data_IF_956671811258
#
_entry.id   IF_956671811258
#
_cell.length_a   1.000
_cell.length_b   1.000
_cell.length_c   1.000
_cell.angle_alpha   90.00
_cell.angle_beta   90.00
_cell.angle_gamma   90.00
#
_symmetry.space_group_name_H-M   'P 1'
#
loop_
_entity.id
_entity.type
_entity.pdbx_description
1 polymer ?
#
# COMPACT_ATOMS: atom_id res chain seq x y z
N UNK A 1 9.81 58.09 30.65
CA UNK A 1 9.77 56.32 31.11
C UNK A 1 10.91 55.71 30.19
N UNK A 2 11.81 54.81 30.42
CA UNK A 2 12.32 54.18 29.51
C UNK A 2 11.68 53.56 29.31
N UNK A 3 11.11 52.95 28.29
CA UNK A 3 10.64 51.71 27.62
C UNK A 3 11.43 50.43 27.51
N UNK A 4 11.37 50.01 28.09
CA UNK A 4 12.37 48.82 28.48
C UNK A 4 11.19 47.29 27.39
N UNK A 5 11.89 47.11 26.52
CA UNK A 5 11.14 46.11 25.85
C UNK A 5 11.23 44.80 26.61
N UNK A 6 10.32 44.02 26.50
CA UNK A 6 9.73 42.89 27.19
C UNK A 6 10.54 41.95 26.44
N UNK A 7 11.49 40.71 26.62
CA UNK A 7 12.26 39.85 25.98
C UNK A 7 11.01 38.58 26.07
N UNK A 8 10.01 38.57 26.57
CA UNK A 8 8.54 37.87 26.56
C UNK A 8 7.87 38.38 25.11
N UNK A 9 7.66 39.56 25.08
CA UNK A 9 6.99 39.98 23.92
C UNK A 9 7.71 40.07 22.68
N UNK A 10 8.93 40.00 23.02
CA UNK A 10 9.77 39.82 21.71
C UNK A 10 9.99 38.07 21.24
N UNK A 11 9.73 37.16 22.53
CA UNK A 11 9.50 35.88 21.91
C UNK A 11 8.26 35.86 21.45
N UNK A 12 7.16 35.95 21.90
CA UNK A 12 5.88 35.66 21.55
C UNK A 12 5.66 36.72 20.08
N UNK A 13 6.07 37.66 19.95
CA UNK A 13 5.94 38.00 18.48
C UNK A 13 6.70 36.73 17.32
N UNK A 14 8.32 36.56 17.81
CA UNK A 14 8.43 35.58 17.14
C UNK A 14 7.87 34.42 16.72
N UNK A 15 7.40 34.25 17.53
CA UNK A 15 6.48 32.95 17.70
C UNK A 15 5.67 32.67 16.17
N UNK A 16 5.07 34.03 16.06
CA UNK A 16 4.18 33.83 14.98
C UNK A 16 5.11 34.84 13.27
N UNK A 17 6.06 35.64 13.45
CA UNK A 17 6.48 35.89 12.92
C UNK A 17 7.92 36.22 12.59
N UNK A 18 8.27 36.46 11.43
CA UNK A 18 10.18 36.75 10.86
C UNK A 18 10.32 37.97 10.87
N UNK A 19 11.42 39.09 11.15
CA UNK A 19 11.95 39.62 11.32
C UNK A 19 13.42 40.33 11.10
N UNK A 20 13.85 41.29 10.54
CA UNK A 20 15.23 42.19 10.55
C UNK A 20 15.35 42.65 11.99
N UNK A 21 16.22 43.18 12.71
CA UNK A 21 16.20 44.34 13.44
C UNK A 21 15.77 45.36 13.15
N UNK A 22 15.92 45.51 12.48
CA UNK A 22 15.04 46.87 11.97
C UNK A 22 13.28 47.13 12.21
N UNK A 23 13.00 45.91 11.22
CA UNK A 23 11.89 45.70 11.36
C UNK A 23 10.99 45.23 12.51
N UNK A 24 11.52 44.50 13.96
CA UNK A 24 11.71 44.55 14.84
C UNK A 24 11.73 45.73 15.50
N UNK A 25 12.80 46.31 15.66
CA UNK A 25 12.52 48.13 16.19
C UNK A 25 11.92 49.12 15.83
N UNK A 26 11.18 49.12 14.55
CA UNK A 26 9.85 49.96 14.42
C UNK A 26 9.15 49.22 14.80
N UNK A 27 8.60 47.79 14.70
CA UNK A 27 7.37 47.71 15.23
C UNK A 27 6.98 47.85 16.97
N UNK A 28 8.38 47.38 17.49
CA UNK A 28 8.29 47.81 18.88
C UNK A 28 8.44 49.00 19.78
N UNK A 29 9.06 49.89 18.77
CA UNK A 29 9.11 51.23 18.54
C UNK A 29 10.08 51.53 19.93
N UNK A 30 11.56 50.53 19.60
CA UNK A 30 12.54 50.82 20.55
C UNK A 30 13.72 50.67 19.74
N UNK A 31 14.62 51.06 20.32
CA UNK A 31 16.07 50.97 19.44
C UNK A 31 16.38 49.74 19.12
N UNK A 32 17.49 50.04 18.05
CA UNK A 32 18.11 48.26 17.80
C UNK A 32 18.76 47.50 18.30
N UNK A 33 19.92 48.89 19.15
CA UNK A 33 20.23 48.00 19.86
C UNK A 33 19.42 46.90 20.68
N UNK A 34 18.75 47.64 21.45
CA UNK A 34 17.92 46.74 22.52
C UNK A 34 17.44 45.97 22.24
N UNK A 35 16.60 45.91 20.89
CA UNK A 35 16.41 44.62 19.74
C UNK A 35 17.33 43.70 20.31
N UNK A 36 18.86 44.01 19.22
CA UNK A 36 20.00 42.97 19.42
C UNK A 36 20.29 42.26 20.75
N UNK A 37 20.03 42.95 21.69
CA UNK A 37 20.33 42.07 23.43
C UNK A 37 19.34 41.29 23.51
N UNK A 38 18.28 41.86 23.33
CA UNK A 38 16.90 40.89 23.64
C UNK A 38 17.09 39.57 23.12
N UNK A 39 17.11 39.45 21.57
CA UNK A 39 17.22 38.23 20.51
C UNK A 39 18.53 37.60 21.01
N UNK A 40 19.41 38.26 21.36
CA UNK A 40 20.81 37.81 21.62
C UNK A 40 20.84 36.71 23.01
N UNK A 41 19.81 37.93 23.78
CA UNK A 41 19.89 36.77 25.38
C UNK A 41 18.39 35.75 25.42
N UNK A 42 17.50 35.95 24.42
CA UNK A 42 16.56 34.79 23.97
C UNK A 42 17.30 33.81 23.65
N UNK A 43 18.10 34.45 21.98
CA UNK A 43 18.80 32.85 22.09
C UNK A 43 20.05 31.97 22.64
N UNK A 44 20.65 32.44 23.59
CA UNK A 44 21.29 31.79 24.45
C UNK A 44 20.36 30.99 25.35
N UNK A 45 19.35 31.43 25.65
CA UNK A 45 18.41 30.54 26.25
C UNK A 45 17.82 29.53 26.21
N UNK A 46 17.40 29.87 24.64
CA UNK A 46 16.21 28.87 23.39
C UNK A 46 16.89 29.16 22.35
N UNK A 47 17.22 27.83 22.14
CA UNK A 47 18.14 27.00 21.11
C UNK A 47 17.25 26.96 19.61
N UNK A 48 16.00 27.24 19.72
CA UNK A 48 14.99 27.57 18.18
C UNK A 48 15.13 28.73 17.96
N UNK A 49 15.97 30.17 18.83
CA UNK A 49 15.94 31.09 17.80
C UNK A 49 16.71 30.80 16.72
N UNK A 50 16.51 30.67 15.16
CA UNK A 50 17.48 30.71 14.42
C UNK A 50 18.17 32.08 13.79
N UNK A 51 19.05 32.28 12.87
CA UNK A 51 19.34 33.60 12.37
C UNK A 51 19.68 33.01 10.65
N UNK A 52 18.91 33.71 9.83
CA UNK A 52 19.40 33.37 8.07
C UNK A 52 19.94 34.94 7.76
N UNK A 53 20.97 34.66 6.55
CA UNK A 53 21.56 35.84 6.29
C UNK A 53 20.63 35.96 4.93
N UNK A 54 20.15 37.42 4.07
CA UNK A 54 19.75 37.76 3.16
C UNK A 54 20.24 38.70 3.05
N UNK A 55 19.56 39.48 0.92
CA UNK A 55 20.62 40.66 0.95
C UNK A 55 20.04 41.70 1.69
N UNK A 56 18.90 41.97 2.49
CA UNK A 56 18.45 42.77 3.49
C UNK A 56 19.03 42.62 4.93
N UNK A 57 19.50 41.78 5.16
CA UNK A 57 20.14 41.60 6.68
C UNK A 57 19.93 40.83 7.27
N UNK A 58 20.27 40.18 8.59
CA UNK A 58 20.10 38.94 9.40
C UNK A 58 18.24 39.03 9.89
N UNK A 59 17.79 37.82 9.31
CA UNK A 59 16.36 37.33 9.81
C UNK A 59 16.61 36.92 10.66
N UNK A 60 15.83 37.02 11.80
CA UNK A 60 15.27 36.47 13.12
C UNK A 60 13.81 35.54 13.43
N UNK A 61 13.54 34.24 13.85
CA UNK A 61 12.95 33.43 14.06
C UNK A 61 12.68 32.41 14.87
N UNK A 62 12.05 32.07 15.10
CA UNK A 62 11.83 30.68 16.09
C UNK A 62 11.69 29.52 15.10
N UNK A 63 12.67 28.53 14.81
CA UNK A 63 12.04 27.71 14.44
C UNK A 63 11.17 26.72 14.86
N UNK A 64 9.85 26.95 14.75
CA UNK A 64 8.86 26.38 15.47
C UNK A 64 8.54 25.33 14.35
N UNK A 65 7.31 24.18 15.13
CA UNK A 65 7.03 22.89 14.51
C UNK A 65 6.81 22.93 13.38
N UNK A 66 5.74 24.00 13.02
CA UNK A 66 4.84 24.72 11.68
C UNK A 66 5.88 25.10 10.74
N UNK A 67 7.50 25.23 10.84
CA UNK A 67 8.22 25.74 9.65
C UNK A 67 9.23 24.59 8.80
N UNK A 68 8.49 23.21 9.44
CA UNK A 68 9.27 21.88 9.56
C UNK A 68 7.91 21.58 9.38
N UNK A 69 7.43 21.32 8.19
CA UNK A 69 6.36 20.71 7.63
C UNK A 69 5.86 19.45 8.36
N UNK A 70 5.38 19.26 9.31
CA UNK A 70 4.74 18.21 10.04
C UNK A 70 5.27 17.28 9.93
N UNK A 71 6.51 16.86 10.54
CA UNK A 71 6.95 15.84 11.14
C UNK A 71 7.14 15.79 12.72
N UNK A 72 6.27 14.60 13.09
CA UNK A 72 6.48 14.03 14.22
C UNK A 72 8.04 13.88 14.65
N UNK A 73 8.68 14.78 15.09
CA UNK A 73 9.98 14.74 15.62
C UNK A 73 10.22 13.95 17.12
N UNK A 74 10.11 12.62 16.92
CA UNK A 74 10.33 11.95 17.66
C UNK A 74 11.73 12.32 17.76
N UNK A 75 12.73 12.46 19.00
CA UNK A 75 13.87 13.05 19.32
C UNK A 75 14.62 12.25 18.17
N UNK A 76 15.51 13.37 17.87
CA UNK A 76 16.54 13.16 16.91
C UNK A 76 17.91 13.24 17.02
N UNK A 77 18.00 13.74 18.47
CA UNK A 77 19.14 13.36 19.03
C UNK A 77 19.84 12.44 20.13
N UNK A 78 18.81 11.63 20.70
CA UNK A 78 19.26 10.42 20.99
C UNK A 78 19.76 9.29 19.55
N UNK A 79 20.76 9.07 19.55
CA UNK A 79 21.19 7.53 19.19
C UNK A 79 20.17 6.37 20.34
N UNK A 80 19.18 6.52 20.44
CA UNK A 80 18.25 5.18 20.38
C UNK A 80 17.98 4.75 18.90
N UNK A 81 19.19 3.55 18.70
CA UNK A 81 18.81 2.93 17.44
C UNK A 81 17.52 1.94 17.30
N UNK A 82 16.02 2.60 17.92
CA UNK A 82 15.07 1.62 17.54
C UNK A 82 14.76 2.59 16.45
N UNK A 83 14.14 1.80 15.46
CA UNK A 83 13.32 2.16 14.55
C UNK A 83 11.84 2.11 15.18
N UNK A 84 11.19 3.06 14.91
CA UNK A 84 9.54 2.69 14.99
C UNK A 84 8.83 2.55 13.90
N UNK A 85 7.97 1.49 13.76
CA UNK A 85 7.46 1.46 12.89
C UNK A 85 6.45 2.55 12.43
N UNK A 86 6.16 2.72 11.32
CA UNK A 86 5.11 3.98 11.00
C UNK A 86 4.18 3.20 9.97
N UNK A 87 2.83 3.09 9.69
CA UNK A 87 2.20 3.31 8.98
C UNK A 87 1.39 4.59 8.45
N UNK A 88 1.11 4.14 7.34
CA UNK A 88 0.42 5.81 6.33
C UNK A 88 -0.82 5.14 5.58
N UNK A 89 -1.54 5.96 5.37
CA UNK A 89 -3.11 5.74 5.17
C UNK A 89 -2.70 6.84 3.77
N UNK A 90 -2.82 6.22 2.96
CA UNK A 90 -2.78 7.36 1.31
C UNK A 90 -3.47 7.30 0.45
N UNK A 91 -4.14 8.33 0.27
CA UNK A 91 -5.63 8.37 -0.69
C UNK A 91 -5.32 9.63 -1.59
N UNK A 92 -5.92 9.47 -2.59
CA UNK A 92 -5.66 11.25 -3.67
C UNK A 92 -7.18 11.73 -3.06
N UNK A 93 -6.97 13.77 -3.71
CA UNK A 93 -8.48 14.34 -3.63
C UNK A 93 -8.17 15.09 -4.92
N UNK A 94 -9.22 15.01 -5.63
CA UNK A 94 -9.36 15.35 -7.18
C UNK A 94 -9.68 17.05 -6.71
N UNK A 95 -9.11 17.97 -7.05
CA UNK A 95 -9.61 19.40 -7.08
C UNK A 95 -10.72 19.52 -7.97
N UNK A 96 -11.54 21.02 -7.64
CA UNK A 96 -13.63 21.30 -7.29
C UNK A 96 -14.37 20.31 -7.34
N UNK A 97 -13.77 18.59 -7.03
CA UNK A 97 -14.45 17.77 -6.19
C UNK A 97 -15.14 18.01 -5.03
N UNK A 98 -16.56 17.64 -4.89
CA UNK A 98 -16.84 17.55 -3.61
C UNK A 98 -16.03 16.04 -2.50
N UNK A 99 -15.67 16.45 -1.08
CA UNK A 99 -15.06 15.78 -0.29
C UNK A 99 -16.09 14.65 -0.38
N UNK A 100 -16.14 13.28 -0.18
CA UNK A 100 -16.88 12.01 0.54
C UNK A 100 -17.03 11.86 1.96
N UNK A 101 -17.35 13.13 2.71
CA UNK A 101 -17.62 12.82 3.96
C UNK A 101 -17.34 11.92 4.96
N UNK A 102 -18.77 11.24 4.71
CA UNK A 102 -18.04 10.05 5.39
C UNK A 102 -17.44 8.82 5.04
N UNK A 103 -16.55 8.84 3.70
CA UNK A 103 -15.47 7.99 3.66
C UNK A 103 -14.16 8.85 4.55
N UNK A 104 -14.58 10.04 4.16
CA UNK A 104 -12.95 10.85 5.25
C UNK A 104 -12.94 10.25 6.77
N UNK A 105 -14.49 10.85 7.13
CA UNK A 105 -14.59 9.93 8.75
C UNK A 105 -14.14 8.91 9.05
N UNK A 106 -14.23 7.89 8.16
CA UNK A 106 -13.90 6.55 8.34
C UNK A 106 -12.12 6.37 7.91
N UNK A 107 -11.86 7.03 7.29
CA UNK A 107 -10.02 7.04 7.15
C UNK A 107 -9.50 7.72 8.34
N UNK A 108 -10.09 9.10 9.24
CA UNK A 108 -9.57 9.19 10.13
C UNK A 108 -9.69 8.59 11.18
N UNK A 109 -10.65 7.92 11.73
CA UNK A 109 -11.02 6.99 12.40
C UNK A 109 -10.11 5.43 12.16
N UNK A 110 -9.95 4.86 11.23
CA UNK A 110 -8.80 4.30 10.88
C UNK A 110 -7.92 4.25 11.54
N UNK A 111 -6.88 5.80 11.18
CA UNK A 111 -5.96 6.64 11.91
C UNK A 111 -5.96 6.61 12.86
N UNK A 112 -6.78 6.64 13.84
CA UNK A 112 -7.39 7.05 15.22
C UNK A 112 -6.82 5.69 15.73
N UNK A 113 -7.50 4.74 15.08
CA UNK A 113 -7.45 2.98 15.61
C UNK A 113 -6.37 2.27 15.43
N UNK A 114 -5.90 2.41 13.85
CA UNK A 114 -4.58 1.99 13.50
C UNK A 114 -3.48 2.34 13.64
N UNK A 115 -3.03 4.07 14.31
CA UNK A 115 -2.01 4.36 14.61
C UNK A 115 -1.15 5.03 13.51
N UNK A 116 -2.37 5.41 12.29
CA UNK A 116 -1.75 5.72 11.08
C UNK A 116 -1.73 7.55 10.92
N UNK A 117 -0.97 7.71 10.31
CA UNK A 117 -0.86 9.02 9.26
C UNK A 117 -1.64 9.11 8.06
N UNK A 118 -2.44 9.80 7.97
CA UNK A 118 -3.01 9.89 6.90
C UNK A 118 -2.89 11.01 6.04
N UNK A 119 -2.33 10.74 4.81
CA UNK A 119 -1.54 11.15 3.40
C UNK A 119 -2.20 11.83 2.26
N UNK A 120 -2.68 13.04 2.30
CA UNK A 120 -4.11 13.44 1.20
C UNK A 120 -3.07 13.86 0.01
N UNK A 121 -2.85 13.07 -1.28
CA UNK A 121 -2.37 13.06 -2.40
C UNK A 121 -3.53 14.15 -3.72
N UNK A 122 -3.29 15.44 -3.93
CA UNK A 122 -4.02 16.28 -4.61
C UNK A 122 -3.66 16.07 -6.15
N UNK A 123 -4.71 15.92 -6.47
CA UNK A 123 -4.88 16.27 -8.30
C UNK A 123 -6.09 17.17 -8.83
N UNK A 124 -5.04 17.16 -10.05
CA UNK A 124 -6.23 18.19 -10.97
C UNK A 124 -7.65 18.37 -10.80
N UNK A 125 -8.18 18.87 -11.38
CA UNK A 125 -10.23 17.97 -11.64
C UNK A 125 -10.12 17.65 -13.10
N UNK A 126 -11.24 18.06 -13.66
CA UNK A 126 -11.67 17.31 -15.03
C UNK A 126 -10.80 17.78 -15.87
N UNK A 127 -10.06 18.89 -15.99
CA UNK A 127 -9.43 19.87 -16.65
C UNK A 127 -8.25 20.48 -16.59
N UNK A 128 -7.35 21.30 -16.96
CA UNK A 128 -6.08 21.64 -16.98
C UNK A 128 -6.28 23.42 -16.13
N UNK A 129 -8.06 23.21 -16.22
CA UNK A 129 -7.98 24.67 -15.59
C UNK A 129 -8.79 24.54 -14.14
N UNK A 130 -8.69 23.33 -13.71
CA UNK A 130 -8.29 23.19 -12.43
C UNK A 130 -7.97 22.46 -11.64
N UNK A 131 -7.19 23.16 -11.13
CA UNK A 131 -5.78 22.86 -10.61
C UNK A 131 -5.61 23.29 -9.37
N UNK A 132 -4.30 22.13 -8.39
CA UNK A 132 -4.46 21.98 -7.25
C UNK A 132 -4.77 22.90 -5.93
N UNK A 133 -5.11 24.48 -6.55
CA UNK A 133 -5.42 25.32 -5.63
C UNK A 133 -6.59 25.21 -5.40
N UNK A 134 -7.60 24.76 -6.12
CA UNK A 134 -8.90 24.63 -6.10
C UNK A 134 -9.46 23.18 -5.36
N UNK A 135 -8.74 22.74 -4.92
CA UNK A 135 -8.46 21.77 -4.13
C UNK A 135 -9.64 22.70 -2.69
N UNK A 136 -10.68 20.99 -2.39
CA UNK A 136 -11.40 21.73 -1.30
C UNK A 136 -10.80 22.27 0.33
N UNK A 137 -11.62 23.33 0.47
CA UNK A 137 -10.94 23.66 1.92
C UNK A 137 -10.61 22.73 3.06
N UNK A 138 -11.37 21.64 3.38
CA UNK A 138 -11.39 20.83 4.04
C UNK A 138 -10.30 20.09 4.54
N UNK A 139 -9.64 20.22 2.88
CA UNK A 139 -8.47 19.13 3.04
C UNK A 139 -7.11 19.55 3.86
N UNK A 140 -7.16 21.07 3.34
CA UNK A 140 -6.17 21.76 4.61
C UNK A 140 -5.75 21.50 6.26
N UNK A 141 -6.90 20.75 6.65
CA UNK A 141 -6.90 20.01 8.17
C UNK A 141 -6.16 18.70 7.83
N UNK A 142 -5.61 18.41 7.21
CA UNK A 142 -4.92 16.81 6.81
C UNK A 142 -3.76 17.12 5.91
N UNK A 143 -2.66 16.00 6.94
CA UNK A 143 -0.98 16.69 5.38
C UNK A 143 -1.17 15.72 4.05
N UNK A 144 -1.08 16.93 3.41
CA UNK A 144 -1.17 17.13 1.85
C UNK A 144 0.28 17.16 1.46
N UNK A 145 0.43 16.09 0.43
CA UNK A 145 1.84 16.32 -0.45
C UNK A 145 1.74 17.00 -1.79
N UNK A 146 2.28 17.45 -2.16
CA UNK A 146 2.03 18.42 -3.34
C UNK A 146 3.30 17.70 -4.31
N UNK A 147 4.32 16.88 -3.63
CA UNK A 147 5.64 16.75 -4.75
C UNK A 147 5.91 15.51 -4.17
N UNK A 148 7.49 15.02 -3.99
CA UNK A 148 7.71 14.16 -3.36
C UNK A 148 8.08 13.84 -1.82
N UNK A 149 7.67 12.69 -1.71
CA UNK A 149 8.25 11.90 0.39
C UNK A 149 8.94 11.04 0.13
N UNK A 150 9.49 10.09 0.68
CA UNK A 150 10.43 9.07 0.85
C UNK A 150 9.82 8.81 2.08
N UNK A 151 9.07 7.39 1.85
CA UNK A 151 8.43 6.96 3.09
C UNK A 151 9.41 5.94 3.87
N UNK A 152 10.31 5.22 2.69
CA UNK A 152 11.57 4.70 3.38
C UNK A 152 12.53 5.11 2.32
N UNK A 153 13.86 3.42 2.56
CA UNK A 153 14.80 3.50 1.35
C UNK A 153 14.04 2.77 -0.14
N UNK A 154 12.88 1.73 0.06
CA UNK A 154 12.42 0.90 -1.21
C UNK A 154 11.05 1.47 -1.33
N UNK A 155 10.48 2.67 -0.52
CA UNK A 155 9.41 3.26 -1.27
C UNK A 155 9.28 4.81 -0.73
N UNK A 156 8.41 5.33 -2.11
CA UNK A 156 8.35 6.84 -2.20
C UNK A 156 6.86 6.92 -2.72
N UNK A 157 6.68 8.47 -2.46
CA UNK A 157 5.46 9.27 -2.95
C UNK A 157 6.05 9.58 -4.52
N UNK A 158 5.61 10.08 -5.06
CA UNK A 158 5.85 11.06 -6.34
C UNK A 158 4.83 11.26 -7.47
N UNK A 159 4.67 12.64 -7.38
CA UNK A 159 3.28 13.13 -7.73
C UNK A 159 3.51 13.40 -9.49
N UNK A 160 2.86 12.69 -10.44
CA UNK A 160 2.97 12.80 -11.91
C UNK A 160 2.05 13.44 -12.93
N UNK A 161 1.14 14.30 -11.67
CA UNK A 161 0.10 15.71 -12.97
C UNK A 161 -0.72 14.59 -13.49
N UNK A 162 -1.17 13.54 -12.72
CA UNK A 162 -1.67 12.40 -14.00
C UNK A 162 -2.98 13.18 -14.31
N UNK A 163 -4.02 12.98 -14.94
CA UNK A 163 -5.25 13.31 -15.24
C UNK A 163 -6.45 12.17 -14.90
N UNK A 164 -7.24 12.73 -13.90
CA UNK A 164 -8.00 11.63 -13.26
C UNK A 164 -8.85 11.26 -13.96
N UNK A 165 -9.26 11.46 -15.33
CA UNK A 165 -9.89 10.34 -16.26
C UNK A 165 -9.27 9.59 -17.11
N UNK A 166 -8.04 9.82 -17.34
CA UNK A 166 -6.81 8.68 -18.03
C UNK A 166 -6.87 7.46 -17.53
N UNK A 167 -7.39 6.52 -18.76
CA UNK A 167 -7.84 5.23 -18.32
C UNK A 167 -6.90 4.25 -17.43
N UNK A 168 -5.98 4.18 -18.29
CA UNK A 168 -4.78 3.63 -16.99
C UNK A 168 -3.89 4.78 -16.57
N UNK A 169 -3.39 5.01 -15.27
CA UNK A 169 -3.01 6.07 -14.55
C UNK A 169 -1.50 5.76 -15.00
N UNK A 170 -1.06 4.17 -15.03
CA UNK A 170 0.19 4.46 -14.78
C UNK A 170 1.15 4.44 -16.45
N UNK A 171 0.44 4.67 -17.15
CA UNK A 171 0.67 4.42 -18.39
C UNK A 171 2.56 5.27 -18.93
N UNK A 172 3.33 4.74 -19.67
CA UNK A 172 4.59 5.53 -19.93
C UNK A 172 5.51 5.97 -18.53
N UNK A 173 4.83 5.04 -17.41
CA UNK A 173 5.43 5.69 -15.73
C UNK A 173 6.58 4.94 -15.76
N UNK A 174 6.64 3.40 -16.24
CA UNK A 174 7.31 2.25 -16.02
C UNK A 174 8.71 2.46 -15.95
N UNK A 175 9.08 3.39 -16.72
CA UNK A 175 10.34 3.88 -16.84
C UNK A 175 11.10 5.10 -15.73
N UNK A 176 10.09 5.24 -14.82
CA UNK A 176 10.40 6.07 -13.34
C UNK A 176 11.34 4.99 -12.21
N UNK A 177 9.96 3.82 -12.48
CA UNK A 177 10.00 3.13 -11.12
C UNK A 177 11.41 1.95 -11.26
N UNK A 178 11.39 1.71 -13.28
CA UNK A 178 13.15 1.19 -13.00
C UNK A 178 14.26 1.69 -12.59
N UNK A 179 14.47 3.36 -12.29
CA UNK A 179 15.30 3.68 -12.21
C UNK A 179 15.33 4.10 -10.71
N UNK A 180 14.22 4.15 -10.25
CA UNK A 180 13.75 4.73 -8.64
C UNK A 180 13.56 3.77 -7.89
N UNK A 181 12.66 4.14 -6.84
CA UNK A 181 12.22 2.87 -5.88
C UNK A 181 10.55 2.52 -6.38
N UNK A 182 9.91 1.91 -5.25
CA UNK A 182 8.66 1.56 -5.77
C UNK A 182 7.72 3.02 -5.06
N UNK A 183 7.08 3.56 -6.84
CA UNK A 183 6.55 4.80 -6.77
C UNK A 183 5.17 4.84 -6.27
N UNK A 184 4.10 5.32 -5.44
CA UNK A 184 3.21 5.57 -5.24
C UNK A 184 2.22 7.23 -5.19
N UNK A 185 1.74 7.34 -6.27
CA UNK A 185 1.21 8.86 -6.77
C UNK A 185 -0.35 8.64 -6.84
N UNK A 186 -1.32 10.12 -6.82
CA UNK A 186 -3.05 10.16 -6.87
C UNK A 186 -2.90 10.04 -7.95
N UNK A 187 -4.27 9.02 -7.96
CA UNK A 187 -5.34 8.73 -8.64
C UNK A 187 -6.57 7.92 -8.34
N UNK A 188 -7.70 8.68 -8.80
CA UNK A 188 -8.93 7.94 -8.75
C UNK A 188 -9.06 6.42 -8.64
N UNK A 189 -7.99 6.06 -9.33
CA UNK A 189 -8.43 4.28 -10.24
C UNK A 189 -6.98 4.17 -9.37
N UNK A 190 -7.28 2.98 -8.96
CA UNK A 190 -6.05 1.83 -8.28
C UNK A 190 -5.67 0.85 -9.05
N UNK A 191 -4.37 0.81 -9.04
CA UNK A 191 -3.50 -0.31 -9.65
C UNK A 191 -2.20 -0.02 -8.92
N UNK A 192 -1.88 -1.49 -9.09
CA UNK A 192 -0.66 -2.41 -8.71
C UNK A 192 -0.35 -3.03 -9.80
N UNK A 193 0.74 -2.20 -10.22
CA UNK A 193 2.14 -2.98 -11.42
C UNK A 193 3.23 -3.20 -10.95
N UNK A 194 3.49 -4.24 -10.82
CA UNK A 194 4.92 -4.90 -10.70
C UNK A 194 6.12 -4.33 -11.66
N UNK A 195 7.21 -3.99 -11.69
CA UNK A 195 8.27 -3.81 -12.81
C UNK A 195 9.25 -4.42 -12.35
N UNK A 196 10.23 -5.33 -13.57
CA UNK A 196 10.80 -6.10 -12.96
C UNK A 196 12.45 -5.15 -12.13
N UNK A 197 12.90 -5.79 -11.76
CA UNK A 197 14.27 -5.63 -11.18
C UNK A 197 15.42 -6.07 -11.49
N UNK A 198 15.43 -7.38 -10.80
CA UNK A 198 16.59 -8.49 -11.52
C UNK A 198 15.92 -9.41 -10.80
N UNK A 199 17.09 -10.87 -10.82
CA UNK A 199 16.04 -12.00 -10.46
C UNK A 199 16.45 -12.11 -9.15
N UNK A 200 17.29 -11.90 -8.46
CA UNK A 200 18.16 -11.76 -7.01
C UNK A 200 17.49 -10.46 -5.74
N UNK A 201 16.39 -9.94 -6.51
CA UNK A 201 15.86 -7.91 -6.15
C UNK A 201 14.69 -8.18 -6.22
N UNK A 202 13.89 -7.91 -4.88
CA UNK A 202 12.32 -7.98 -4.94
C UNK A 202 11.76 -6.93 -6.24
N UNK A 203 10.65 -7.10 -6.91
CA UNK A 203 10.25 -6.17 -7.76
C UNK A 203 9.90 -4.68 -7.11
N UNK A 204 10.13 -3.67 -8.03
CA UNK A 204 9.22 -2.12 -7.60
C UNK A 204 8.20 -2.34 -7.91
N UNK A 205 7.32 -1.47 -7.69
CA UNK A 205 6.10 -0.95 -7.98
C UNK A 205 5.50 0.07 -8.05
N UNK A 206 4.74 0.32 -9.40
CA UNK A 206 3.92 1.62 -9.64
C UNK A 206 2.12 1.31 -9.35
N UNK A 207 2.09 2.52 -7.88
CA UNK A 207 0.89 2.16 -7.48
C UNK A 207 0.58 3.42 -7.00
N UNK A 208 -1.68 3.14 -7.07
CA UNK A 208 -1.86 4.58 -7.36
C UNK A 208 -3.03 4.23 -6.29
N UNK A 209 -3.94 5.25 -5.68
CA UNK A 209 -4.60 6.18 -4.40
C UNK A 209 -5.59 5.04 -4.66
N UNK A 210 -6.58 5.60 -5.51
CA UNK A 210 -7.88 5.78 -4.94
C UNK A 210 -8.57 6.99 -4.48
N UNK A 211 -9.06 7.87 -4.58
CA UNK A 211 -9.82 8.91 -4.05
C UNK A 211 -10.60 9.38 -2.73
N UNK A 212 -10.21 10.42 -2.19
CA UNK A 212 -11.46 10.48 -0.95
C UNK A 212 -12.40 11.56 -1.18
N UNK A 213 -12.60 11.79 -2.59
CA UNK A 213 -13.50 12.62 -3.28
C UNK A 213 -14.26 12.29 -3.93
N UNK A 214 -15.32 12.90 -4.25
CA UNK A 214 -16.88 12.20 -5.37
C UNK A 214 -16.02 12.45 -6.51
N UNK A 215 -16.46 11.71 -7.31
CA UNK A 215 -16.42 12.16 -8.96
C UNK A 215 -16.37 13.38 -9.63
N UNK A 216 -15.45 14.00 -9.92
CA UNK A 216 -15.40 15.24 -11.06
C UNK A 216 -15.22 15.04 -12.42
N UNK A 217 -15.85 14.25 -12.91
CA UNK A 217 -15.43 14.36 -14.62
C UNK A 217 -16.40 14.87 -15.28
N UNK A 218 -16.34 15.29 -16.83
CA UNK A 218 -17.54 15.53 -17.51
C UNK A 218 -18.64 14.90 -17.68
N UNK A 219 -19.40 15.73 -17.92
CA UNK A 219 -20.87 14.75 -17.75
C UNK A 219 -21.51 14.72 -19.06
N UNK A 220 -22.78 14.53 -19.12
CA UNK A 220 -23.83 14.90 -20.32
C UNK A 220 -24.11 16.61 -20.70
N UNK A 221 -23.34 17.24 -20.25
CA UNK A 221 -23.50 18.79 -19.90
C UNK A 221 -22.23 19.45 -20.87
N UNK A 222 -21.21 18.13 -20.83
CA UNK A 222 -20.00 19.09 -21.65
C UNK A 222 -20.36 18.79 -23.17
N UNK A 223 -19.76 19.76 -23.79
CA UNK A 223 -20.13 19.92 -25.34
C UNK A 223 -19.44 18.61 -25.89
N UNK A 224 -18.11 18.29 -25.74
CA UNK A 224 -17.43 17.54 -25.91
C UNK A 224 -17.53 16.02 -25.67
N UNK A 225 -18.30 15.51 -27.26
CA UNK A 225 -18.55 14.05 -26.94
C UNK A 225 -17.50 13.03 -26.48
N UNK A 226 -15.79 13.58 -27.20
CA UNK A 226 -15.11 12.74 -26.44
C UNK A 226 -14.73 12.72 -25.20
N UNK A 227 -14.84 13.84 -24.26
CA UNK A 227 -15.18 14.30 -22.91
C UNK A 227 -16.08 13.37 -21.98
N UNK A 228 -17.35 14.04 -22.85
CA UNK A 228 -18.39 12.84 -22.38
C UNK A 228 -18.14 11.30 -22.31
N UNK A 229 -17.49 10.95 -23.10
CA UNK A 229 -17.37 9.14 -23.07
C UNK A 229 -15.85 9.01 -22.08
N UNK A 230 -15.31 9.58 -22.16
CA UNK A 230 -14.22 9.87 -21.08
C UNK A 230 -14.19 9.65 -19.48
N UNK A 231 -15.51 10.80 -19.17
CA UNK A 231 -16.02 11.03 -17.76
C UNK A 231 -17.02 9.77 -17.72
N UNK A 232 -17.64 9.47 -18.41
CA UNK A 232 -18.67 8.22 -18.04
C UNK A 232 -18.04 6.41 -17.56
N UNK A 233 -16.42 6.41 -18.51
CA UNK A 233 -15.88 5.27 -18.16
C UNK A 233 -15.28 5.62 -16.77
N UNK A 234 -14.73 6.90 -16.38
CA UNK A 234 -14.01 7.58 -15.21
C UNK A 234 -14.73 7.33 -14.16
N UNK A 235 -16.18 7.64 -14.32
CA UNK A 235 -16.79 7.91 -13.22
C UNK A 235 -17.22 5.82 -12.85
N UNK A 236 -17.35 4.92 -13.66
CA UNK A 236 -16.92 4.13 -13.18
C UNK A 236 -16.09 3.09 -12.91
N UNK A 237 -14.84 3.36 -13.01
CA UNK A 237 -13.96 3.15 -12.45
C UNK A 237 -13.03 3.54 -11.24
N UNK A 238 -14.06 4.73 -11.04
CA UNK A 238 -13.88 5.68 -9.70
C UNK A 238 -13.74 4.89 -8.62
N UNK A 239 -12.88 4.80 -7.73
CA UNK A 239 -12.28 3.89 -6.26
C UNK A 239 -12.27 4.77 -5.66
N UNK A 240 -13.39 4.58 -4.86
CA UNK A 240 -13.52 5.39 -2.81
C UNK A 240 -12.48 4.54 -2.08
N UNK A 241 -11.39 4.71 -2.21
CA UNK A 241 -10.01 4.09 -1.39
C UNK A 241 -8.53 5.05 -1.21
N UNK A 242 -7.64 3.91 -0.51
CA UNK A 242 -6.42 4.86 -0.44
C UNK A 242 -5.75 3.12 -0.21
N UNK A 243 -4.33 3.64 -0.34
CA UNK A 243 -3.12 2.53 -0.20
C UNK A 243 -2.73 2.87 1.48
N UNK A 244 -2.83 1.30 1.90
CA UNK A 244 -1.79 1.25 3.52
C UNK A 244 -1.28 0.62 3.61
N UNK A 245 0.29 2.01 4.19
CA UNK A 245 1.82 1.39 3.57
C UNK A 245 2.14 1.16 5.19
N UNK A 246 2.34 0.24 5.60
CA UNK A 246 3.27 -0.54 6.52
C UNK A 246 4.86 -0.21 6.62
N UNK A 247 5.26 0.68 7.27
CA UNK A 247 6.83 0.40 6.93
C UNK A 247 7.07 -0.16 8.76
N UNK A 248 7.95 -1.66 8.47
CA UNK A 248 8.64 -2.38 9.26
C UNK A 248 10.10 -2.04 9.32
N UNK A 249 10.76 -1.28 8.85
CA UNK A 249 12.41 -0.94 8.89
C UNK A 249 12.49 -0.36 7.51
N UNK A 250 13.97 0.67 7.34
CA UNK A 250 13.99 1.20 5.81
C UNK A 250 14.31 0.61 5.30
N UNK A 251 14.18 -0.66 4.33
CA UNK A 251 14.15 -1.37 3.78
C UNK A 251 13.13 -2.00 3.64
N UNK A 252 12.12 -2.87 4.49
CA UNK A 252 10.80 -3.52 4.59
C UNK A 252 9.60 -2.81 4.47
N UNK A 253 8.91 -2.80 3.78
CA UNK A 253 7.53 -1.99 4.10
C UNK A 253 6.80 -3.34 3.61
N UNK A 254 5.55 -3.19 3.70
CA UNK A 254 4.39 -3.69 3.46
C UNK A 254 2.91 -2.52 2.75
N UNK A 255 2.57 -3.27 1.64
CA UNK A 255 1.46 -2.35 1.19
C UNK A 255 0.01 -3.39 1.34
N UNK A 256 -1.14 -2.68 1.31
CA UNK A 256 -2.46 -3.17 0.81
C UNK A 256 -3.67 -1.48 -0.15
N UNK A 257 -4.12 -2.25 -0.99
CA UNK A 257 -5.45 -1.78 -1.17
C UNK A 257 -6.58 -1.31 -0.09
N UNK A 258 -6.92 -0.49 0.07
CA UNK A 258 -8.13 0.03 0.88
C UNK A 258 -9.10 0.56 -0.08
N UNK A 259 -9.97 0.02 -0.30
CA UNK A 259 -11.85 0.13 -1.08
C UNK A 259 -12.46 0.14 -0.61
N UNK A 260 -13.40 1.14 -0.51
CA UNK A 260 -14.88 1.58 -0.21
C UNK A 260 -15.60 1.29 -1.23
N UNK A 261 -16.42 1.37 -0.68
CA UNK A 261 -17.83 1.28 -1.42
C UNK A 261 -19.00 2.59 -1.92
N UNK A 262 -19.62 2.76 -2.57
CA UNK A 262 -20.01 3.91 -3.13
C UNK A 262 -20.52 5.02 -2.13
N UNK A 263 -20.88 4.42 -0.45
CA UNK A 263 -21.38 4.82 0.67
C UNK A 263 -20.19 5.45 1.37
N UNK A 264 -18.71 4.43 1.20
CA UNK A 264 -17.77 4.97 2.18
C UNK A 264 -17.12 4.48 2.69
N UNK A 265 -18.01 3.07 2.88
CA UNK A 265 -17.93 2.07 3.84
C UNK A 265 -16.76 1.17 3.05
N UNK A 266 -16.01 0.73 4.53
CA UNK A 266 -14.75 -0.47 3.95
C UNK A 266 -14.26 -1.18 5.45
N UNK A 267 -13.75 -2.42 4.94
CA UNK A 267 -13.06 -3.06 5.75
C UNK A 267 -11.73 -3.24 5.75
N UNK A 268 -11.04 -3.33 6.90
CA UNK A 268 -9.24 -3.56 6.85
C UNK A 268 -9.41 -4.41 7.92
N UNK A 269 -8.74 -6.19 7.73
CA UNK A 269 -8.15 -6.73 8.81
C UNK A 269 -9.75 -7.14 9.89
N UNK A 270 -10.75 -7.34 9.17
CA UNK A 270 -11.73 -8.26 10.07
C UNK A 270 -12.28 -6.35 11.26
N UNK A 271 -11.84 -5.15 11.02
CA UNK A 271 -12.32 -3.96 11.47
C UNK A 271 -13.07 -3.33 10.10
N UNK A 272 -14.46 -2.94 10.22
CA UNK A 272 -15.31 -2.18 9.40
C UNK A 272 -15.36 -0.99 9.37
N UNK A 273 -15.21 0.03 9.09
CA UNK A 273 -15.17 1.34 9.35
C UNK A 273 -16.73 2.45 8.40
N UNK A 274 -17.44 2.43 8.57
CA UNK A 274 -18.92 2.95 8.54
C UNK A 274 -18.61 4.45 8.83
N UNK A 275 -18.10 5.58 8.19
CA UNK A 275 -17.92 7.13 8.69
C UNK A 275 -17.39 6.86 10.42
N UNK A 276 -18.30 7.22 11.21
CA UNK A 276 -17.97 7.49 12.55
C UNK A 276 -18.32 5.69 13.29
N UNK A 277 -18.81 5.22 12.69
CA UNK A 277 -19.20 3.70 13.48
C UNK A 277 -18.16 2.93 13.34
N UNK A 278 -17.55 1.66 14.02
CA UNK A 278 -16.75 1.35 13.72
C UNK A 278 -17.65 -0.49 14.29
N UNK A 279 -17.56 -1.12 13.35
CA UNK A 279 -17.88 -2.43 13.83
C UNK A 279 -16.98 -3.86 13.47
N UNK A 280 -17.12 -4.91 13.61
CA UNK A 280 -16.58 -5.89 13.40
C UNK A 280 -16.94 -6.75 12.27
N UNK A 281 -15.93 -7.00 11.61
CA UNK A 281 -16.58 -7.48 10.02
C UNK A 281 -16.23 -9.05 10.06
N UNK A 282 -16.94 -9.70 9.73
CA UNK A 282 -16.97 -11.35 9.39
C UNK A 282 -15.71 -11.43 7.96
N UNK A 283 -15.18 -12.42 8.10
CA UNK A 283 -14.44 -12.79 6.67
C UNK A 283 -15.57 -13.31 5.81
N UNK A 284 -15.95 -13.20 5.16
CA UNK A 284 -16.85 -14.66 3.79
C UNK A 284 -15.61 -15.56 3.07
N UNK A 285 -14.86 -15.16 2.60
CA UNK A 285 -14.22 -15.86 1.62
C UNK A 285 -12.72 -15.63 1.73
N UNK A 286 -11.74 -16.83 2.58
CA UNK A 286 -10.59 -16.21 1.83
C UNK A 286 -9.64 -17.71 0.71
N UNK A 287 -9.32 -16.64 -0.03
CA UNK A 287 -8.55 -17.23 -1.46
C UNK A 287 -7.40 -16.71 -1.22
N UNK A 288 -6.59 -18.27 -1.00
CA UNK A 288 -4.89 -18.37 -1.08
C UNK A 288 -4.72 -18.33 -2.64
N UNK A 289 -3.15 -17.87 -2.03
CA UNK A 289 -2.37 -17.80 -3.57
C UNK A 289 -1.95 -19.83 -3.85
N UNK A 290 -1.46 -20.27 -4.60
CA UNK A 290 -0.99 -21.39 -5.08
C UNK A 290 -0.25 -22.49 -4.08
N UNK A 291 -0.86 -23.37 -3.87
CA UNK A 291 -0.77 -23.69 -2.77
C UNK A 291 -0.56 -25.33 -3.12
N UNK A 292 0.81 -25.44 -3.70
CA UNK A 292 1.65 -26.35 -4.01
C UNK A 292 2.28 -27.27 -2.74
N UNK A 293 1.95 -28.47 -2.67
CA UNK A 293 1.71 -29.63 -1.16
C UNK A 293 3.39 -30.09 -1.83
N UNK A 294 3.97 -29.91 -0.87
CA UNK A 294 5.52 -30.60 -1.02
C UNK A 294 6.83 -29.65 -1.36
N UNK A 295 5.89 -28.35 -1.77
CA UNK A 295 6.53 -27.24 -2.29
C UNK A 295 6.66 -26.05 -1.62
N UNK A 296 5.53 -25.61 -1.49
CA UNK A 296 5.03 -24.37 -0.28
C UNK A 296 6.26 -24.88 1.39
N UNK A 297 6.94 -23.52 0.84
CA UNK A 297 7.36 -23.10 2.67
C UNK A 297 6.97 -22.87 2.86
N UNK A 298 7.31 -23.32 4.61
CA UNK A 298 6.40 -23.78 5.61
C UNK A 298 5.77 -22.72 6.60
N UNK A 299 6.84 -21.50 6.21
CA UNK A 299 6.74 -20.33 6.83
C UNK A 299 5.56 -19.55 6.26
N UNK A 300 5.24 -19.55 4.77
CA UNK A 300 4.24 -19.31 3.88
C UNK A 300 2.96 -20.01 4.12
N UNK A 301 2.94 -21.74 4.89
CA UNK A 301 1.79 -22.31 5.12
C UNK A 301 1.35 -22.11 6.60
N UNK A 302 2.29 -21.55 7.43
CA UNK A 302 2.34 -21.08 8.56
C UNK A 302 1.16 -20.20 8.90
N UNK A 303 1.81 -18.68 8.28
CA UNK A 303 1.39 -17.60 8.29
C UNK A 303 -0.41 -18.22 7.41
N UNK A 304 -0.64 -18.76 6.05
CA UNK A 304 -2.04 -19.08 5.88
C UNK A 304 -3.06 -19.64 6.92
N UNK A 305 -2.31 -20.81 7.73
CA UNK A 305 -3.08 -21.04 9.07
C UNK A 305 -3.51 -20.10 10.22
N UNK A 306 -2.27 -18.91 10.51
CA UNK A 306 -2.62 -18.37 11.23
C UNK A 306 -3.96 -17.29 10.72
N UNK A 307 -4.19 -16.33 9.55
CA UNK A 307 -4.89 -15.94 8.67
C UNK A 307 -6.15 -16.64 8.81
N UNK A 308 -6.31 -18.07 8.28
CA UNK A 308 -7.86 -19.08 8.75
C UNK A 308 -7.89 -18.76 10.59
N UNK A 309 -7.32 -19.10 10.88
CA UNK A 309 -7.76 -18.86 12.46
C UNK A 309 -8.39 -17.88 13.37
N UNK A 310 -7.62 -16.60 12.32
CA UNK A 310 -7.44 -15.60 13.03
C UNK A 310 -8.74 -14.75 12.54
N UNK A 311 -9.57 -14.82 10.83
CA UNK A 311 -10.71 -14.47 10.96
C UNK A 311 -11.68 -15.40 10.13
N UNK A 312 -11.05 -16.72 10.56
CA UNK A 312 -12.68 -17.47 10.82
C UNK A 312 -13.18 -17.44 9.48
N UNK A 313 -12.89 -17.59 7.97
CA UNK A 313 -13.40 -17.26 6.96
C UNK A 313 -14.79 -18.72 6.95
N UNK A 314 -15.78 -18.11 6.18
CA UNK A 314 -16.87 -19.34 5.81
C UNK A 314 -16.20 -20.10 5.19
N UNK A 315 -15.45 -19.38 3.86
CA UNK A 315 -15.03 -20.04 2.51
C UNK A 315 -13.82 -19.85 2.68
N UNK A 316 -13.04 -21.21 2.18
CA UNK A 316 -11.53 -21.19 1.67
C UNK A 316 -11.62 -21.96 0.51
N UNK A 317 -10.94 -21.22 0.12
CA UNK A 317 -10.46 -21.38 -1.84
C UNK A 317 -9.39 -21.71 -2.25
N UNK A 318 -8.74 -22.68 -2.58
CA UNK A 318 -7.55 -23.03 -2.96
C UNK A 318 -7.47 -23.47 -4.49
N UNK A 319 -5.72 -22.93 -4.56
CA UNK A 319 -5.44 -23.34 -5.88
C UNK A 319 -4.24 -23.98 -5.87
N UNK A 320 -4.06 -25.30 -7.09
CA UNK A 320 -2.90 -25.96 -7.64
C UNK A 320 -2.68 -26.84 -5.99
N UNK A 321 -3.19 -27.00 -5.70
CA UNK A 321 -3.32 -28.51 -4.08
C UNK A 321 -2.23 -29.04 -4.35
N UNK A 322 -2.34 -29.82 -5.56
CA UNK A 322 -1.49 -31.26 -5.84
C UNK A 322 -0.52 -30.21 -6.71
N UNK A 323 0.84 -30.62 -6.49
CA UNK A 323 1.87 -30.01 -6.85
C UNK A 323 2.28 -31.09 -8.57
N UNK A 324 1.79 -32.09 -8.40
CA UNK A 324 1.89 -33.22 -9.67
C UNK A 324 3.46 -33.38 -9.83
N UNK A 325 4.19 -33.26 -8.98
CA UNK A 325 5.93 -33.10 -9.41
C UNK A 325 6.17 -34.27 -10.09
N UNK A 326 5.92 -35.51 -9.34
CA UNK A 326 5.93 -36.77 -10.04
C UNK A 326 5.75 -37.64 -11.46
N UNK A 327 4.42 -36.70 -11.85
CA UNK A 327 4.02 -36.66 -12.90
C UNK A 327 3.78 -35.15 -13.71
N UNK A 328 4.41 -34.55 -13.42
CA UNK A 328 4.65 -33.41 -14.71
C UNK A 328 4.79 -33.70 -15.96
N UNK A 329 3.88 -32.53 -16.86
CA UNK A 329 4.28 -32.75 -18.43
C UNK A 329 5.75 -31.95 -18.75
N UNK A 330 5.52 -30.52 -17.96
CA UNK A 330 6.58 -29.64 -18.14
C UNK A 330 8.25 -30.19 -18.08
N UNK A 331 8.56 -31.17 -17.05
CA UNK A 331 9.78 -31.71 -17.30
C UNK A 331 9.92 -33.24 -17.81
N UNK A 332 8.89 -33.99 -18.59
CA UNK A 332 9.04 -35.10 -19.09
C UNK A 332 10.30 -34.84 -20.18
N UNK A 333 11.06 -36.26 -20.08
CA UNK A 333 12.48 -36.12 -20.57
C UNK A 333 13.25 -34.99 -20.74
N UNK A 334 13.16 -34.74 -19.45
CA UNK A 334 14.37 -33.38 -19.26
C UNK A 334 15.22 -34.36 -17.97
N UNK A 335 16.14 -35.70 -18.49
CA UNK A 335 16.43 -36.00 -17.64
C UNK A 335 17.35 -35.56 -16.64
N UNK A 336 18.17 -34.49 -16.63
CA UNK A 336 18.66 -33.45 -15.41
C UNK A 336 17.20 -33.36 -14.49
N UNK A 337 16.18 -32.31 -14.94
CA UNK A 337 15.67 -32.03 -13.96
C UNK A 337 14.48 -32.96 -13.08
N UNK A 338 14.56 -34.06 -14.26
CA UNK A 338 12.94 -34.76 -13.78
C UNK A 338 13.86 -36.06 -12.70
N UNK A 339 15.26 -36.64 -13.61
CA UNK A 339 15.72 -38.10 -13.08
C UNK A 339 16.94 -37.63 -11.74
N UNK A 340 17.56 -36.38 -11.77
CA UNK A 340 18.53 -35.93 -10.59
C UNK A 340 17.86 -34.65 -9.71
N UNK A 341 17.12 -34.02 -10.09
CA UNK A 341 16.73 -33.13 -9.40
C UNK A 341 15.64 -33.49 -8.79
N UNK A 342 14.42 -33.41 -9.57
CA UNK A 342 12.92 -33.68 -8.78
C UNK A 342 13.03 -36.12 -8.04
N UNK A 343 13.52 -36.57 -8.99
CA UNK A 343 13.29 -37.96 -8.26
C UNK A 343 14.60 -38.36 -7.36
N UNK A 344 15.63 -37.71 -7.30
CA UNK A 344 17.12 -38.01 -6.37
C UNK A 344 17.12 -37.17 -5.30
N UNK A 345 17.12 -36.51 -5.82
CA UNK A 345 17.66 -34.86 -4.86
C UNK A 345 16.67 -34.67 -4.07
N UNK A 346 15.24 -34.57 -4.29
CA UNK A 346 13.84 -33.98 -3.62
C UNK A 346 13.23 -35.16 -2.99
N UNK A 347 12.77 -36.61 -3.67
CA UNK A 347 12.83 -37.67 -3.63
C UNK A 347 11.06 -37.42 -3.67
N UNK A 348 10.80 -36.30 -5.42
CA UNK A 348 9.48 -36.22 -5.48
C UNK A 348 9.24 -36.79 -6.93
N UNK A 349 9.36 -38.93 -6.72
CA UNK A 349 8.55 -39.41 -7.45
C UNK A 349 7.97 -40.43 -7.02
N UNK A 350 7.22 -40.66 -5.90
CA UNK A 350 5.97 -40.92 -5.73
C UNK A 350 4.70 -40.57 -5.97
N UNK A 351 4.27 -40.93 -6.68
CA UNK A 351 2.72 -40.20 -7.22
C UNK A 351 1.52 -40.95 -5.47
N UNK A 352 1.79 -41.79 -5.48
CA UNK A 352 0.52 -42.06 -4.19
C UNK A 352 1.25 -41.81 -2.71
N UNK A 353 2.25 -41.53 -2.79
CA UNK A 353 3.26 -40.39 -1.67
C UNK A 353 2.66 -38.71 -1.57
N UNK A 354 2.51 -38.42 -2.73
CA UNK A 354 2.17 -36.94 -3.00
C UNK A 354 0.12 -36.96 -3.01
N UNK A 355 -0.45 -38.18 -3.09
CA UNK A 355 -1.95 -38.02 -3.09
C UNK A 355 -1.71 -37.84 -1.04
N UNK A 356 -1.17 -38.88 -0.87
CA UNK A 356 -1.20 -38.69 1.22
C UNK A 356 -0.93 -37.44 1.47
N UNK A 357 0.39 -36.71 0.99
CA UNK A 357 0.42 -35.68 1.89
C UNK A 357 -0.67 -34.46 1.15
N UNK A 358 -0.98 -34.48 0.29
CA UNK A 358 -2.48 -33.82 -0.40
C UNK A 358 -3.62 -33.90 0.42
N UNK A 359 -3.97 -35.18 0.79
CA UNK A 359 -4.99 -35.69 1.86
C UNK A 359 -5.04 -34.98 3.10
N UNK A 360 -3.74 -35.49 4.02
CA UNK A 360 -2.96 -34.98 5.10
C UNK A 360 -3.15 -33.72 5.56
N UNK A 361 -3.33 -32.38 4.27
CA UNK A 361 -2.86 -31.30 4.18
C UNK A 361 -4.51 -30.49 4.24
N UNK A 362 -5.07 -31.32 3.62
CA UNK A 362 -6.89 -31.43 3.14
C UNK A 362 -7.92 -31.58 4.58
N UNK A 363 -7.04 -32.83 4.92
CA UNK A 363 -7.40 -32.85 6.83
C UNK A 363 -7.17 -32.28 7.83
N UNK A 364 -6.07 -31.27 7.61
CA UNK A 364 -5.69 -30.32 8.58
C UNK A 364 -6.22 -29.08 8.25
N UNK A 365 -6.46 -28.34 6.92
CA UNK A 365 -7.04 -27.14 6.56
C UNK A 365 -8.64 -27.63 7.30
N UNK A 366 -9.28 -28.68 6.94
CA UNK A 366 -10.44 -28.74 7.44
C UNK A 366 -10.54 -28.76 8.52
N UNK A 367 -9.75 -29.56 9.76
CA UNK A 367 -9.58 -28.89 11.60
C UNK A 367 -9.77 -27.66 11.52
N UNK A 368 -8.83 -27.18 10.66
CA UNK A 368 -8.90 -25.86 11.18
C UNK A 368 -9.70 -24.48 10.60
N UNK A 369 -10.75 -25.04 9.93
CA UNK A 369 -11.79 -24.45 8.81
C UNK A 369 -13.04 -24.73 9.85
N UNK A 370 -12.98 -25.77 10.63
CA UNK A 370 -14.30 -26.18 11.16
C UNK A 370 -15.33 -26.66 10.61
N UNK A 371 -16.54 -25.98 10.57
CA UNK A 371 -18.00 -25.69 9.75
C UNK A 371 -17.69 -25.21 8.07
N UNK A 372 -16.84 -24.36 8.27
CA UNK A 372 -16.76 -23.71 6.74
C UNK A 372 -16.32 -25.05 5.50
N UNK A 373 -16.62 -24.16 4.68
CA UNK A 373 -16.52 -24.66 3.46
C UNK A 373 -15.15 -24.77 2.75
N UNK A 374 -14.27 -25.88 1.64
CA UNK A 374 -13.24 -25.76 1.59
C UNK A 374 -13.32 -26.14 -0.04
N UNK A 375 -13.13 -25.01 -0.94
CA UNK A 375 -13.48 -25.46 -2.77
C UNK A 375 -11.61 -25.67 -3.29
N UNK A 376 -11.78 -26.58 -3.85
CA UNK A 376 -10.43 -27.09 -4.16
C UNK A 376 -10.85 -26.98 -5.91
N UNK A 377 -9.91 -25.60 -5.99
CA UNK A 377 -10.16 -25.07 -7.97
C UNK A 377 -9.66 -26.07 -8.92
N UNK A 378 -10.37 -26.46 -9.55
CA UNK A 378 -9.54 -27.39 -11.04
C UNK A 378 -8.22 -26.66 -11.54
N UNK A 379 -7.07 -26.16 -11.28
CA UNK A 379 -6.45 -25.61 -11.56
C UNK A 379 -4.97 -25.96 -12.64
N UNK A 380 -3.93 -25.22 -12.87
CA UNK A 380 -3.26 -26.05 -14.03
C UNK A 380 -2.84 -27.18 -13.97
N UNK A 381 -2.13 -27.47 -12.27
CA UNK A 381 -1.39 -28.89 -11.97
C UNK A 381 -2.55 -30.16 -11.98
N UNK A 382 -3.70 -29.89 -11.85
CA UNK A 382 -4.12 -31.02 -12.08
C UNK A 382 -5.03 -31.75 -13.61
N UNK A 383 -3.95 -30.56 -14.18
CA UNK A 383 -4.01 -31.33 -15.46
C UNK A 383 -2.82 -32.40 -15.93
N UNK A 384 -1.69 -32.36 -14.72
CA UNK A 384 -0.78 -33.33 -15.16
C UNK A 384 -1.13 -34.34 -14.84
N UNK A 385 -1.79 -34.92 -13.79
CA UNK A 385 -2.64 -36.39 -13.25
C UNK A 385 -3.49 -36.52 -14.81
N UNK A 386 -4.44 -35.97 -15.44
CA UNK A 386 -5.12 -36.23 -16.55
C UNK A 386 -3.99 -36.76 -17.64
N UNK A 387 -3.49 -35.51 -17.83
CA UNK A 387 -1.95 -36.37 -19.01
C UNK A 387 -1.79 -37.48 -18.86
N UNK A 388 -0.96 -37.62 -17.64
CA UNK A 388 -0.17 -38.68 -17.36
C UNK A 388 -1.00 -40.16 -17.34
N UNK A 389 -2.13 -40.39 -16.94
CA UNK A 389 -3.03 -41.35 -17.09
C UNK A 389 -3.64 -41.57 -18.71
N UNK A 390 -3.85 -40.60 -19.21
CA UNK A 390 -4.86 -40.63 -20.53
C UNK A 390 -3.49 -41.10 -21.53
N UNK A 391 -2.37 -40.47 -20.99
CA UNK A 391 -0.95 -41.17 -21.88
C UNK A 391 -0.65 -42.17 -21.96
N UNK A 392 -0.84 -42.69 -20.80
CA UNK A 392 -0.35 -44.08 -20.70
C UNK A 392 1.15 -43.95 -19.79
N UNK A 393 1.32 -42.88 -19.83
CA UNK A 393 2.83 -42.71 -19.13
C UNK A 393 3.46 -43.98 -17.93
N UNK A 394 2.35 -44.01 -17.12
CA UNK A 394 2.91 -45.27 -15.85
C UNK A 394 2.84 -46.42 -16.91
N UNK A 395 2.57 -46.75 -17.66
CA UNK A 395 3.15 -47.72 -18.18
C UNK A 395 5.00 -47.85 -18.42
N UNK A 396 5.65 -46.91 -18.20
CA UNK A 396 6.80 -47.17 -18.42
C UNK A 396 7.34 -46.34 -16.84
N UNK A 397 6.73 -46.19 -16.31
CA UNK A 397 7.46 -45.64 -14.97
C UNK A 397 6.99 -46.37 -14.03
N UNK A 398 8.20 -47.33 -13.36
CA UNK A 398 8.05 -48.49 -12.90
C UNK A 398 7.67 -48.37 -11.39
N UNK A 399 8.04 -47.24 -11.00
CA UNK A 399 8.15 -46.61 -9.45
C UNK A 399 6.01 -46.43 -9.21
N UNK A 400 5.27 -45.78 -9.87
CA UNK A 400 4.13 -45.49 -10.05
C UNK A 400 3.41 -46.27 -11.01
N UNK A 401 3.60 -47.32 -11.49
CA UNK A 401 3.03 -48.46 -12.13
C UNK A 401 1.47 -48.76 -11.21
N UNK A 402 2.05 -49.18 -10.53
CA UNK A 402 0.91 -50.26 -9.69
C UNK A 402 -0.83 -48.68 -9.54
N UNK A 403 0.47 -47.58 -9.03
CA UNK A 403 -0.65 -46.82 -8.32
C UNK A 403 -1.29 -45.94 -10.14
N UNK A 404 -0.49 -45.63 -10.89
CA UNK A 404 -0.87 -45.30 -12.21
C UNK A 404 -2.30 -46.10 -12.82
N UNK A 405 -2.20 -47.44 -12.71
CA UNK A 405 -2.86 -48.32 -13.18
C UNK A 405 -4.34 -48.33 -12.00
N UNK A 406 -3.93 -48.49 -11.13
CA UNK A 406 -5.22 -48.45 -10.15
C UNK A 406 -6.19 -46.56 -10.33
N UNK A 407 -5.56 -45.83 -10.57
CA UNK A 407 -6.17 -44.47 -10.79
C UNK A 407 -6.96 -44.55 -12.57
N UNK A 408 -6.24 -45.01 -13.23
CA UNK A 408 -6.38 -45.16 -14.84
C UNK A 408 -7.33 -46.22 -14.57
N UNK A 409 -7.69 -46.99 -14.05
CA UNK A 409 -8.93 -48.22 -13.94
C UNK A 409 -9.90 -46.98 -13.55
N UNK A 410 -9.95 -46.87 -12.55
CA UNK A 410 -11.07 -46.00 -12.13
C UNK A 410 -11.22 -44.85 -12.75
N UNK A 411 -10.94 -44.50 -13.54
CA UNK A 411 -10.93 -43.03 -14.35
C UNK A 411 -11.43 -43.59 -15.93
N UNK A 412 -11.03 -45.11 -16.11
CA UNK A 412 -11.74 -45.82 -17.48
C UNK A 412 -13.26 -46.43 -17.19
N UNK A 413 -13.66 -46.67 -15.93
CA UNK A 413 -14.77 -46.88 -15.02
C UNK A 413 -15.76 -46.22 -15.62
N UNK A 414 -16.75 -46.08 -17.05
CA UNK A 414 -17.99 -45.32 -17.16
C UNK A 414 -18.60 -45.32 -16.01
N UNK A 415 -18.89 -44.09 -15.68
CA UNK A 415 -20.63 -43.96 -14.45
C UNK A 415 -21.52 -44.61 -15.46
#
# INVERSE_FOLDING_TARGET
MSNRLNKEEVFDYLIHHKGTISELSEHFGVPKSQVKESINSIARKNSQVKKKKTKKGKIYFLETKRDLGNIHVLDRNKRDNKFTPRKYLITSAQACASPHSHFIEGLEHYCSNEDAELIILPMIGQSAREDLDQLNPVFRNFDVEYGERKLNSNIQIKQFNIRPYQIDPITGLSRFAQRETTLLFASPKQRLKPIAHSNNKYPKFLITTGACTRPNYATSMDVSAERRRLGNISTRDHIYGGIVIEIESDEKFHMRNLRANSRGKFVDFGTEYDGKEIAKSTLEALVLGDYHIGRTEEETRQANFDMIKRYNPRILVLHDTFNGHSVSKHINKQFIEQKILQQLDFGHHILEEEFRDNRNELIKLSSIMKDGEIYVIAANHHEFLNCYLNEGRFMEDVINARFGLKLASYMAEKD
#
